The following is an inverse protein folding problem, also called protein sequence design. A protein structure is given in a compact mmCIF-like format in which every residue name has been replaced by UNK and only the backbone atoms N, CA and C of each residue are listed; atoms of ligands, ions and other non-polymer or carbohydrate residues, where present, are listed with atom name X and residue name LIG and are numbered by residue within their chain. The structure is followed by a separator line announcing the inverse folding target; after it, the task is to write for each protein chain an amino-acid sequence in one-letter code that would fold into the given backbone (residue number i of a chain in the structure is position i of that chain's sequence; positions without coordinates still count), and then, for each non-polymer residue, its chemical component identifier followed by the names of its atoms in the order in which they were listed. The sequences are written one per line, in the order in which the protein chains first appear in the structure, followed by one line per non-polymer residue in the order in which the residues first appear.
data_IF_927111278771
#
_entry.id   IF_927111278771
#
_cell.length_a   1.000
_cell.length_b   1.000
_cell.length_c   1.000
_cell.angle_alpha   90.00
_cell.angle_beta   90.00
_cell.angle_gamma   90.00
#
_symmetry.space_group_name_H-M   'P 1'
#
loop_
_entity.id
_entity.type
_entity.pdbx_description
1 polymer ?
#
# COMPACT_ATOMS: atom_id res chain seq x y z
N UNK A 1 33.49 39.36 18.30
CA UNK A 1 33.27 38.16 17.06
C UNK A 1 32.54 37.47 17.77
N UNK A 2 30.82 37.37 17.74
CA UNK A 2 29.90 36.01 18.11
C UNK A 2 30.02 35.39 16.86
N UNK A 3 30.02 33.96 17.44
CA UNK A 3 30.32 32.55 16.47
C UNK A 3 28.65 32.49 15.79
N UNK A 4 28.95 32.36 14.52
CA UNK A 4 27.63 31.28 13.66
C UNK A 4 27.25 30.28 14.49
N UNK A 5 26.47 30.43 15.09
CA UNK A 5 25.21 29.18 15.30
C UNK A 5 24.64 28.05 14.38
N UNK A 6 25.59 27.06 14.26
CA UNK A 6 25.14 26.29 13.02
C UNK A 6 24.01 25.55 13.05
N UNK A 7 23.79 26.15 11.83
CA UNK A 7 22.28 25.57 11.87
C UNK A 7 22.25 23.73 11.79
N UNK A 8 21.97 23.80 12.94
CA UNK A 8 21.07 22.24 12.77
C UNK A 8 20.13 21.97 13.03
N UNK A 9 19.80 21.62 11.29
CA UNK A 9 18.37 21.51 10.91
C UNK A 9 18.58 19.58 11.16
N UNK A 10 18.40 19.35 12.43
CA UNK A 10 18.01 17.81 12.49
C UNK A 10 16.75 17.57 12.28
N UNK A 11 17.04 16.79 10.49
CA UNK A 11 16.47 15.96 10.02
C UNK A 11 15.51 15.17 11.03
N UNK A 12 14.68 15.82 11.00
CA UNK A 12 13.47 15.11 12.32
C UNK A 12 12.55 14.30 11.38
N UNK A 13 13.58 12.97 11.87
CA UNK A 13 12.77 11.68 12.08
C UNK A 13 11.96 11.46 10.65
N UNK A 14 11.94 11.18 9.13
CA UNK A 14 11.49 10.22 8.43
C UNK A 14 11.62 8.72 9.28
N UNK A 15 11.04 8.46 10.30
CA UNK A 15 11.14 7.08 10.72
C UNK A 15 9.51 7.04 10.29
N UNK A 16 9.15 7.11 9.03
CA UNK A 16 7.80 6.90 8.55
C UNK A 16 7.76 5.32 8.63
N UNK A 17 7.26 4.62 9.64
CA UNK A 17 7.23 3.40 10.07
C UNK A 17 6.97 2.76 8.96
N UNK A 18 7.74 2.10 7.97
CA UNK A 18 7.35 1.26 6.71
C UNK A 18 6.01 0.14 6.62
N UNK A 19 5.81 -0.24 7.75
CA UNK A 19 4.84 -0.71 8.64
C UNK A 19 3.43 -0.29 7.93
N UNK A 20 2.89 0.85 8.44
CA UNK A 20 2.19 1.48 8.52
C UNK A 20 1.85 1.77 6.83
N UNK A 21 2.38 1.88 5.98
CA UNK A 21 2.66 2.26 4.79
C UNK A 21 2.12 0.99 3.49
N UNK A 22 2.76 -0.25 4.13
CA UNK A 22 2.39 -1.16 3.62
C UNK A 22 0.74 -1.51 4.13
N UNK A 23 0.35 -1.53 5.29
CA UNK A 23 -0.95 -1.48 5.86
C UNK A 23 -1.93 -1.40 5.06
N UNK A 24 -1.91 0.06 4.88
CA UNK A 24 -2.98 0.97 3.64
C UNK A 24 -2.79 0.40 2.69
N UNK A 25 -1.60 0.49 1.82
CA UNK A 25 -1.43 -0.13 0.20
C UNK A 25 -2.21 -1.55 0.61
N UNK A 26 -2.19 -2.60 1.32
CA UNK A 26 -2.69 -4.17 1.49
C UNK A 26 -4.36 -3.58 1.39
N UNK A 27 -4.78 -2.53 2.45
CA UNK A 27 -6.13 -2.45 2.96
C UNK A 27 -6.83 -1.72 1.45
N UNK A 28 -6.30 -0.86 0.50
CA UNK A 28 -6.59 -0.09 -0.46
C UNK A 28 -6.81 -1.40 -1.49
N UNK A 29 -5.80 -2.40 -1.66
CA UNK A 29 -5.96 -3.43 -2.63
C UNK A 29 -7.09 -4.15 -2.22
N UNK A 30 -7.62 -5.01 -1.23
CA UNK A 30 -8.67 -5.49 -0.96
C UNK A 30 -9.51 -4.77 -1.38
N UNK A 31 -10.33 -3.79 -0.91
CA UNK A 31 -11.13 -2.56 -1.11
C UNK A 31 -10.82 -2.81 -2.93
N UNK A 32 -10.48 -2.36 -3.78
CA UNK A 32 -10.72 -2.60 -5.35
C UNK A 32 -10.81 -4.08 -5.71
N UNK A 33 -10.21 -5.00 -4.75
CA UNK A 33 -10.72 -6.08 -4.81
C UNK A 33 -12.35 -6.35 -4.57
N UNK A 34 -12.94 -6.27 -3.25
CA UNK A 34 -14.01 -6.77 -3.29
C UNK A 34 -14.97 -5.80 -4.36
N UNK A 35 -14.59 -4.10 -4.42
CA UNK A 35 -15.12 -3.42 -6.02
C UNK A 35 -15.38 -4.18 -7.27
N UNK A 36 -14.05 -4.81 -7.29
CA UNK A 36 -14.01 -5.42 -8.55
C UNK A 36 -14.85 -6.75 -8.93
N UNK A 37 -15.15 -7.87 -7.89
CA UNK A 37 -15.71 -8.68 -7.66
C UNK A 37 -17.40 -8.22 -7.64
N UNK A 38 -17.66 -7.46 -7.14
CA UNK A 38 -19.43 -6.55 -7.62
C UNK A 38 -19.42 -6.61 -9.20
N UNK A 39 -17.99 -6.20 -10.06
CA UNK A 39 -18.77 -5.70 -11.73
C UNK A 39 -18.48 -7.14 -12.27
N UNK A 40 -17.79 -8.36 -11.60
CA UNK A 40 -18.21 -9.61 -12.62
C UNK A 40 -19.04 -10.20 -13.14
N UNK A 41 -20.45 -9.59 -12.74
CA UNK A 41 -21.65 -9.78 -13.20
C UNK A 41 -21.83 -11.46 -12.47
N UNK A 42 -20.90 -12.41 -11.48
CA UNK A 42 -21.35 -13.42 -11.17
C UNK A 42 -20.62 -14.49 -12.27
N UNK A 43 -19.96 -14.18 -13.35
CA UNK A 43 -19.34 -14.86 -14.17
C UNK A 43 -17.83 -15.87 -13.77
N UNK A 44 -17.74 -16.75 -13.36
CA UNK A 44 -16.73 -17.58 -12.94
C UNK A 44 -15.37 -17.17 -13.12
N UNK A 45 -15.29 -17.25 -14.81
CA UNK A 45 -14.18 -16.87 -15.40
C UNK A 45 -13.44 -15.51 -15.15
N UNK A 46 -14.59 -14.12 -15.15
CA UNK A 46 -13.89 -13.29 -14.37
C UNK A 46 -13.81 -13.19 -12.69
N UNK A 47 -14.37 -13.96 -12.07
CA UNK A 47 -14.44 -13.70 -10.93
C UNK A 47 -12.84 -14.28 -10.60
N UNK A 48 -12.44 -15.74 -11.21
CA UNK A 48 -10.89 -16.19 -11.43
C UNK A 48 -10.06 -15.36 -11.79
N UNK A 49 -10.24 -14.57 -12.73
CA UNK A 49 -9.28 -13.48 -13.75
C UNK A 49 -9.07 -12.16 -12.34
N UNK A 50 -10.39 -11.64 -11.80
CA UNK A 50 -9.91 -10.75 -10.81
C UNK A 50 -9.07 -11.12 -9.72
N UNK A 51 -9.88 -12.59 -9.52
CA UNK A 51 -8.66 -13.28 -8.14
C UNK A 51 -7.52 -13.64 -8.22
N UNK A 52 -7.07 -13.91 -9.65
CA UNK A 52 -5.84 -14.08 -10.01
C UNK A 52 -5.30 -12.74 -9.80
N UNK A 53 -5.46 -11.70 -10.49
CA UNK A 53 -4.82 -10.21 -10.17
C UNK A 53 -4.47 -9.92 -8.84
N UNK A 54 -5.25 -9.91 -8.24
CA UNK A 54 -5.69 -9.83 -6.76
C UNK A 54 -4.63 -10.40 -6.22
N UNK A 55 -4.03 -11.74 -6.22
CA UNK A 55 -3.00 -12.75 -5.51
C UNK A 55 -2.41 -11.97 -5.88
N UNK A 56 -1.67 -11.95 -6.95
CA UNK A 56 -0.43 -11.25 -7.59
C UNK A 56 0.03 -9.91 -7.29
N UNK A 57 -1.06 -8.97 -7.22
CA UNK A 57 -0.66 -7.78 -6.10
C UNK A 57 -0.65 -8.01 -5.27
N UNK A 58 -1.76 -8.51 -4.05
CA UNK A 58 -1.13 -9.25 -2.66
C UNK A 58 0.36 -9.52 -2.57
N UNK A 59 0.60 -10.08 -3.32
CA UNK A 59 1.68 -11.04 -2.97
C UNK A 59 3.26 -9.38 -3.25
N UNK A 60 3.31 -8.92 -4.00
CA UNK A 60 4.00 -7.79 -4.74
C UNK A 60 3.94 -6.57 -3.63
N UNK A 61 2.61 -6.55 -3.07
CA UNK A 61 3.03 -5.53 -2.13
C UNK A 61 3.48 -5.87 -0.43
N UNK A 62 3.52 -7.54 -0.46
CA UNK A 62 4.12 -7.80 0.95
C UNK A 62 2.99 -8.09 1.81
N UNK A 63 1.81 -7.83 1.17
CA UNK A 63 0.31 -8.13 2.56
C UNK A 63 0.34 -9.98 2.34
N UNK A 64 0.32 -10.24 3.25
CA UNK A 64 0.48 -11.78 3.99
C UNK A 64 -1.30 -11.69 4.79
#
# INVERSE_FOLDING_TARGET
MKKFLVLFISILLFNCSSDDANDEECAELHAQYIKALNYTGGSQAALDQVTQQYNERKKRAGCN
#
